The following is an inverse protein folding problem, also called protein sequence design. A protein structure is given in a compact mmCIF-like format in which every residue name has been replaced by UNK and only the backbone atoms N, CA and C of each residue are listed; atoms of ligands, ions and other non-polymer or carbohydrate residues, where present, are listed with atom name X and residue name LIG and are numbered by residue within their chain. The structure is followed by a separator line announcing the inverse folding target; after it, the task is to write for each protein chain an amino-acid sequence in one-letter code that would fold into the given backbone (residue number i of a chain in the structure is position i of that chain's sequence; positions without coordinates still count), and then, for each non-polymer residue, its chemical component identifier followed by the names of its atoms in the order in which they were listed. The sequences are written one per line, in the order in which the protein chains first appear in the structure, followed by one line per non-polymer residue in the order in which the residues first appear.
data_IF_509238540907
#
_entry.id   IF_509238540907
#
_cell.length_a   1.000
_cell.length_b   1.000
_cell.length_c   1.000
_cell.angle_alpha   90.00
_cell.angle_beta   90.00
_cell.angle_gamma   90.00
#
_symmetry.space_group_name_H-M   'P 1'
#
loop_
_entity.id
_entity.type
_entity.pdbx_description
1 polymer ?
#
# COMPACT_ATOMS: atom_id res chain seq x y z
N UNK A 1 18.70 -5.11 -5.46
CA UNK A 1 16.90 -4.68 -5.45
C UNK A 1 17.00 -4.82 -3.69
N UNK A 2 16.10 -3.30 -3.78
CA UNK A 2 16.14 -2.41 -2.52
C UNK A 2 14.40 -3.84 -1.76
N UNK A 3 15.14 -4.34 -1.23
CA UNK A 3 14.23 -5.52 -0.24
C UNK A 3 14.21 -5.14 1.22
N UNK A 4 13.11 -5.31 1.81
CA UNK A 4 12.65 -5.43 3.12
C UNK A 4 14.07 -5.14 3.93
N UNK A 5 14.42 -6.44 4.08
CA UNK A 5 15.95 -6.97 4.54
C UNK A 5 17.28 -6.08 4.65
N UNK A 6 17.18 -4.73 3.29
CA UNK A 6 17.97 -4.18 3.27
C UNK A 6 17.32 -2.91 3.93
N UNK A 7 16.27 -2.85 4.52
CA UNK A 7 15.92 -1.20 4.85
C UNK A 7 16.43 -0.94 5.98
N UNK A 8 16.66 1.15 5.26
CA UNK A 8 17.15 1.41 6.61
C UNK A 8 16.82 1.13 8.12
N UNK A 9 17.96 1.16 9.38
CA UNK A 9 16.96 0.90 10.52
C UNK A 9 16.27 1.22 11.30
N UNK A 10 15.86 2.88 11.09
CA UNK A 10 14.56 3.17 11.83
C UNK A 10 13.47 2.82 10.89
N UNK A 11 13.17 2.14 9.45
CA UNK A 11 12.34 1.79 9.04
C UNK A 11 11.74 0.09 9.36
N UNK A 12 12.95 -0.34 9.48
CA UNK A 12 13.20 -1.67 9.96
C UNK A 12 12.56 -2.01 11.42
N UNK A 13 13.00 -0.87 12.29
CA UNK A 13 12.07 -1.03 13.67
C UNK A 13 10.61 -1.09 13.70
N UNK A 14 10.53 -0.04 12.57
CA UNK A 14 8.79 0.00 12.71
C UNK A 14 8.36 -1.38 12.16
N UNK A 15 8.87 -1.90 11.17
CA UNK A 15 8.60 -2.89 10.31
C UNK A 15 8.31 -3.98 11.41
N UNK A 16 9.08 -4.41 12.28
CA UNK A 16 9.21 -5.71 13.29
C UNK A 16 8.69 -5.24 14.66
N UNK A 17 8.12 -3.64 14.76
CA UNK A 17 7.26 -3.60 15.73
C UNK A 17 5.53 -3.68 14.74
N UNK A 18 5.42 -3.35 13.73
CA UNK A 18 4.22 -4.21 13.23
C UNK A 18 4.18 -5.67 12.77
N UNK A 19 5.25 -6.49 12.50
CA UNK A 19 4.91 -7.36 12.49
C UNK A 19 4.88 -8.62 14.07
N UNK A 20 5.95 -8.54 14.70
CA UNK A 20 6.09 -9.05 16.02
C UNK A 20 4.81 -8.51 17.05
N UNK A 21 4.98 -7.02 17.39
CA UNK A 21 3.77 -6.77 18.63
C UNK A 21 2.78 -6.23 17.45
N UNK A 22 2.12 -6.39 16.59
CA UNK A 22 1.24 -5.49 16.62
C UNK A 22 0.44 -6.93 15.41
N UNK A 23 0.94 -8.49 15.03
CA UNK A 23 0.79 -9.18 14.62
C UNK A 23 0.11 -9.20 13.56
N UNK A 24 1.00 -7.94 12.25
CA UNK A 24 0.52 -7.51 11.42
C UNK A 24 0.78 -8.59 10.07
N UNK A 25 -0.04 -9.09 9.00
CA UNK A 25 0.58 -10.14 8.28
C UNK A 25 2.08 -9.72 7.27
N UNK A 26 2.74 -10.34 7.15
CA UNK A 26 3.92 -10.17 6.41
C UNK A 26 3.48 -9.67 4.88
N UNK A 27 2.27 -9.58 4.03
CA UNK A 27 2.10 -8.92 3.55
C UNK A 27 1.85 -7.57 3.26
N UNK A 28 1.28 -7.24 4.52
CA UNK A 28 1.15 -6.22 5.30
C UNK A 28 2.04 -4.81 5.41
N UNK A 29 2.92 -5.55 5.85
CA UNK A 29 4.05 -4.87 6.64
C UNK A 29 5.14 -4.69 5.01
N UNK A 30 5.14 -5.82 4.29
CA UNK A 30 5.82 -5.89 2.90
C UNK A 30 5.06 -4.44 1.92
N UNK A 31 3.99 -3.68 2.77
CA UNK A 31 3.04 -2.78 1.57
C UNK A 31 3.31 -1.63 2.46
N UNK A 32 3.59 -1.74 4.06
CA UNK A 32 4.54 -0.30 4.83
C UNK A 32 5.29 -0.12 4.25
N UNK A 33 6.56 -0.90 3.76
CA UNK A 33 7.91 -1.28 3.32
C UNK A 33 8.13 -0.08 1.93
N UNK A 34 7.18 -0.66 0.74
CA UNK A 34 7.16 -0.60 -0.65
C UNK A 34 6.57 1.19 -0.35
N UNK A 35 5.52 1.61 0.71
CA UNK A 35 5.25 2.98 0.78
C UNK A 35 6.34 3.29 1.11
N UNK A 36 6.80 3.57 2.44
CA UNK A 36 8.10 4.17 2.87
C UNK A 36 9.08 4.44 2.04
N UNK A 37 9.38 3.16 1.11
CA UNK A 37 10.29 3.39 0.32
C UNK A 37 10.08 4.32 -0.91
N UNK A 38 8.75 4.48 -1.84
CA UNK A 38 8.48 5.30 -2.37
C UNK A 38 7.97 6.75 -1.59
N UNK A 39 8.17 7.08 -0.45
CA UNK A 39 7.84 7.86 -0.08
C UNK A 39 9.91 8.78 -0.17
N UNK A 40 9.91 7.69 0.81
CA UNK A 40 11.79 8.42 0.58
C UNK A 40 12.71 8.62 -0.25
N UNK A 41 12.26 7.77 -1.89
CA UNK A 41 13.03 8.33 -2.97
C UNK A 41 12.21 9.62 -3.46
N UNK A 42 10.92 9.92 -2.93
CA UNK A 42 10.55 11.19 -3.92
C UNK A 42 11.27 12.47 -3.03
N UNK A 43 11.48 11.92 -1.35
CA UNK A 43 11.60 13.28 -0.97
C UNK A 43 13.27 13.50 -1.08
N UNK A 44 13.81 12.34 -1.42
CA UNK A 44 15.67 12.51 -1.77
C UNK A 44 15.95 13.02 -3.10
N UNK A 45 15.11 12.85 -4.07
CA UNK A 45 14.75 13.52 -5.55
C UNK A 45 14.30 14.89 -4.81
N UNK A 46 13.35 15.61 -4.19
CA UNK A 46 12.95 16.68 -3.67
C UNK A 46 13.79 17.55 -3.13
N UNK A 47 14.72 16.92 -1.82
CA UNK A 47 16.08 17.61 -1.24
C UNK A 47 17.35 17.40 -2.70
N UNK A 48 17.54 17.08 -3.81
CA UNK A 48 18.41 17.33 -4.35
C UNK A 48 19.57 16.16 -3.57
N UNK A 49 18.96 15.08 -2.90
CA UNK A 49 19.87 14.18 -2.22
C UNK A 49 20.51 12.59 -3.47
N UNK A 50 20.03 13.03 -4.74
CA UNK A 50 20.44 12.39 -5.89
C UNK A 50 20.03 13.19 -6.95
N UNK A 51 20.19 12.55 -8.19
CA UNK A 51 20.19 13.17 -9.41
C UNK A 51 18.59 13.36 -9.99
N UNK A 52 18.84 14.73 -10.49
CA UNK A 52 16.85 14.89 -11.12
C UNK A 52 16.69 13.91 -11.93
N UNK A 53 17.31 13.55 -12.84
CA UNK A 53 17.23 12.36 -13.74
C UNK A 53 17.40 11.09 -13.72
N UNK A 54 17.87 10.81 -12.40
CA UNK A 54 17.94 9.54 -11.21
C UNK A 54 16.58 8.93 -11.68
N UNK A 55 16.57 7.66 -12.32
CA UNK A 55 15.49 6.34 -12.45
C UNK A 55 14.74 6.11 -11.00
N UNK A 56 13.65 6.54 -11.35
CA UNK A 56 12.37 6.73 -9.72
C UNK A 56 12.98 5.15 -9.15
N UNK A 57 12.83 4.01 -9.40
CA UNK A 57 12.56 2.57 -8.98
C UNK A 57 14.61 2.01 -8.71
N UNK A 58 15.85 2.75 -9.02
CA UNK A 58 16.84 2.33 -8.75
C UNK A 58 17.21 3.42 -7.57
N UNK A 59 16.67 4.41 -7.29
CA UNK A 59 17.01 5.11 -6.19
C UNK A 59 16.69 4.21 -4.85
N UNK A 60 18.15 4.27 -4.26
CA UNK A 60 18.31 3.29 -2.79
C UNK A 60 17.64 4.30 -1.68
N UNK A 61 17.56 3.76 -1.04
CA UNK A 61 16.86 4.01 0.56
C UNK A 61 17.58 3.75 2.38
N UNK A 62 18.99 2.92 1.63
CA UNK A 62 19.43 2.54 2.91
C UNK A 62 20.25 3.78 3.84
N UNK A 63 20.38 5.16 2.93
CA UNK A 63 20.81 5.80 3.71
C UNK A 63 19.93 7.15 4.38
N UNK A 64 18.79 6.46 4.62
CA UNK A 64 17.41 7.00 5.08
C UNK A 64 17.95 7.37 6.55
N UNK A 65 18.32 8.32 7.65
CA UNK A 65 18.67 8.10 9.01
C UNK A 65 17.48 8.98 9.32
N UNK A 66 17.57 8.96 10.62
CA UNK A 66 16.60 9.94 11.92
C UNK A 66 16.61 11.67 11.24
N UNK A 67 17.40 12.00 10.80
CA UNK A 67 17.57 13.21 10.72
C UNK A 67 16.86 13.97 9.52
N UNK A 68 16.81 13.33 8.30
CA UNK A 68 15.90 13.04 7.21
C UNK A 68 14.73 12.88 7.24
N UNK A 69 14.44 11.94 8.31
CA UNK A 69 12.71 11.15 8.83
C UNK A 69 12.76 12.73 9.72
N UNK A 70 13.52 13.11 10.15
CA UNK A 70 12.72 14.38 11.23
C UNK A 70 12.88 15.80 10.35
N UNK A 71 13.65 16.12 9.51
CA UNK A 71 13.47 17.17 8.42
C UNK A 71 12.56 17.37 7.52
N UNK A 72 11.27 16.42 7.74
CA UNK A 72 10.44 15.84 6.88
C UNK A 72 9.26 16.92 7.49
N UNK A 73 8.27 18.04 6.29
CA UNK A 73 7.05 18.78 7.01
C UNK A 73 6.19 18.11 6.50
N UNK A 74 5.15 18.92 6.82
CA UNK A 74 3.52 18.84 6.52
C UNK A 74 3.93 19.33 4.77
N UNK A 75 4.53 20.00 4.73
CA UNK A 75 4.62 20.60 2.86
C UNK A 75 4.95 19.83 2.11
N UNK A 76 6.08 18.91 2.57
CA UNK A 76 6.91 17.69 1.59
C UNK A 76 5.56 16.59 1.87
N UNK A 77 5.06 16.14 2.07
CA UNK A 77 3.88 15.28 1.94
C UNK A 77 2.66 15.93 1.46
N UNK A 78 2.43 16.85 1.24
CA UNK A 78 1.11 17.69 0.21
C UNK A 78 1.92 18.04 -1.20
N UNK A 79 3.24 18.01 -1.22
CA UNK A 79 3.72 17.71 -2.69
C UNK A 79 4.10 16.03 -2.95
N UNK A 80 4.70 15.47 -1.72
CA UNK A 80 4.16 14.02 -2.13
C UNK A 80 2.77 13.47 -2.77
N UNK A 81 1.77 14.23 -1.98
CA UNK A 81 0.30 13.58 -2.95
C UNK A 81 0.45 13.95 -4.10
N UNK A 82 0.72 15.39 -4.44
CA UNK A 82 0.50 16.00 -5.67
C UNK A 82 1.46 15.41 -6.73
N UNK A 83 2.81 14.85 -6.75
CA UNK A 83 3.16 13.91 -7.56
C UNK A 83 2.67 12.63 -7.63
N UNK A 84 1.82 12.23 -6.65
CA UNK A 84 1.83 10.80 -6.44
C UNK A 84 0.60 10.53 -7.52
N UNK A 85 -0.40 12.00 -7.72
CA UNK A 85 -1.54 12.21 -8.14
C UNK A 85 -1.50 12.62 -9.55
N UNK A 86 -0.59 13.06 -9.96
CA UNK A 86 -0.39 13.71 -11.30
C UNK A 86 1.05 13.15 -12.22
N UNK A 87 1.86 12.51 -11.48
CA UNK A 87 3.42 11.97 -12.10
C UNK A 87 4.06 11.03 -12.19
N UNK A 88 3.04 10.51 -11.16
CA UNK A 88 3.67 8.83 -11.45
C UNK A 88 2.53 7.86 -11.97
N UNK A 89 3.51 7.59 -13.07
CA UNK A 89 2.45 5.87 -13.93
C UNK A 89 2.21 5.15 -12.77
N UNK A 90 0.72 4.58 -12.97
CA UNK A 90 0.51 3.14 -12.53
C UNK A 90 0.30 1.97 -13.25
N UNK A 91 0.46 1.09 -12.96
CA UNK A 91 0.41 -0.63 -13.74
C UNK A 91 -0.23 -0.53 -14.84
N UNK A 92 -1.43 0.68 -15.19
CA UNK A 92 -2.14 0.26 -16.73
C UNK A 92 -1.75 1.38 -17.79
N UNK A 93 -0.63 1.95 -17.28
CA UNK A 93 0.16 3.47 -18.16
C UNK A 93 -0.16 4.97 -18.19
N UNK A 94 -1.30 4.74 -17.37
CA UNK A 94 -2.17 6.06 -16.69
C UNK A 94 -0.90 6.57 -15.90
N UNK A 95 -1.29 8.19 -16.07
CA UNK A 95 -0.85 8.52 -15.03
C UNK A 95 -1.57 9.21 -13.86
N UNK A 96 -0.90 8.94 -12.81
CA UNK A 96 -1.48 9.14 -11.25
C UNK A 96 -2.02 8.29 -10.58
N UNK A 97 -1.93 8.07 -9.20
CA UNK A 97 -2.73 6.92 -8.33
C UNK A 97 -3.97 7.10 -7.85
N UNK A 98 -4.66 6.36 -7.55
CA UNK A 98 -6.40 6.52 -7.41
C UNK A 98 -6.25 7.24 -6.00
N UNK A 99 -7.20 7.88 -5.37
CA UNK A 99 -7.45 8.38 -4.30
C UNK A 99 -7.24 7.67 -3.50
N UNK A 100 -7.65 6.40 -3.41
CA UNK A 100 -7.69 5.16 -2.47
C UNK A 100 -6.19 4.48 -2.22
N UNK A 101 -4.92 4.63 -3.43
CA UNK A 101 -3.70 4.27 -3.37
C UNK A 101 -3.15 5.33 -2.51
N UNK A 102 -3.75 6.61 -2.80
CA UNK A 102 -3.02 7.37 -1.77
C UNK A 102 -3.57 7.75 -0.92
N UNK A 103 -4.67 7.54 0.01
CA UNK A 103 -5.05 7.25 1.19
C UNK A 103 -4.43 6.59 2.04
N UNK A 104 -4.00 4.77 1.70
CA UNK A 104 -3.10 3.79 2.40
C UNK A 104 -1.93 3.92 2.30
N UNK A 105 -1.32 5.17 1.33
CA UNK A 105 0.20 5.63 1.55
C UNK A 105 0.32 6.57 2.29
N UNK A 106 -0.84 7.73 2.83
CA UNK A 106 -1.24 8.55 4.20
C UNK A 106 -1.31 7.38 5.67
N UNK A 107 -1.53 6.24 5.53
CA UNK A 107 -1.89 5.68 6.67
C UNK A 107 -0.82 4.88 6.92
N UNK A 108 -0.08 4.70 5.51
CA UNK A 108 1.26 4.17 6.14
C UNK A 108 2.29 5.29 7.24
N UNK A 109 2.07 6.41 6.11
CA UNK A 109 3.17 7.27 7.05
C UNK A 109 2.48 7.88 8.08
N UNK A 110 1.21 8.30 8.33
CA UNK A 110 0.44 8.16 9.98
C UNK A 110 1.02 6.91 10.48
N UNK A 111 1.11 6.20 10.26
CA UNK A 111 1.57 5.02 11.16
C UNK A 111 3.00 5.15 11.59
N UNK A 112 3.71 5.18 10.77
CA UNK A 112 5.15 5.38 10.94
C UNK A 112 5.14 6.38 11.61
N UNK A 113 5.16 7.45 11.14
CA UNK A 113 5.71 9.01 12.25
C UNK A 113 4.93 8.44 13.29
N UNK A 114 3.86 7.92 13.48
CA UNK A 114 3.16 7.86 15.04
C UNK A 114 3.37 6.94 16.23
N UNK A 115 3.97 5.93 15.32
CA UNK A 115 5.33 4.57 16.25
C UNK A 115 6.16 5.85 16.37
N UNK A 116 7.29 6.12 15.50
CA UNK A 116 8.41 7.28 16.09
C UNK A 116 8.13 8.51 17.03
N UNK A 117 6.80 8.63 17.35
CA UNK A 117 6.53 9.95 18.19
C UNK A 117 6.07 9.27 19.43
N UNK A 118 5.17 8.02 19.13
CA UNK A 118 4.46 7.93 20.79
C UNK A 118 4.97 6.33 21.26
N UNK A 119 5.61 5.73 20.35
CA UNK A 119 6.13 4.15 20.60
C UNK A 119 7.91 4.49 20.77
N UNK A 120 8.52 4.82 19.47
CA UNK A 120 10.06 4.64 19.22
C UNK A 120 10.83 6.24 20.35
N UNK A 121 9.85 7.12 20.35
CA UNK A 121 10.05 8.07 20.91
C UNK A 121 11.71 8.87 20.32
N UNK A 122 11.57 8.63 19.28
CA UNK A 122 12.30 9.23 18.35
C UNK A 122 12.21 10.55 17.95
N UNK A 123 10.92 10.98 17.71
CA UNK A 123 10.58 12.37 17.59
C UNK A 123 9.73 12.85 18.17
N UNK A 124 9.98 13.79 18.94
CA UNK A 124 9.23 14.98 19.44
C UNK A 124 7.86 15.40 18.88
N UNK A 125 7.43 16.05 17.29
CA UNK A 125 6.67 16.33 17.02
C UNK A 125 6.43 15.54 15.80
N UNK A 126 5.17 15.00 15.74
CA UNK A 126 4.43 14.50 14.54
C UNK A 126 4.23 15.31 13.26
N UNK A 127 4.78 15.15 12.17
CA UNK A 127 4.61 16.11 11.12
C UNK A 127 2.94 15.68 10.74
N UNK A 128 2.72 14.58 10.33
CA UNK A 128 1.80 14.08 10.17
C UNK A 128 0.24 14.01 10.95
N UNK A 129 0.42 14.79 12.24
CA UNK A 129 -0.63 14.64 13.14
C UNK A 129 -2.07 15.58 12.86
N UNK A 130 -1.82 16.42 11.74
CA UNK A 130 -2.97 17.38 11.32
C UNK A 130 -3.52 16.93 9.77
N UNK A 131 -3.11 15.82 9.07
CA UNK A 131 -2.57 15.40 7.88
C UNK A 131 -4.13 14.94 7.46
N UNK A 132 -5.18 15.58 6.64
CA UNK A 132 -5.96 15.02 6.10
C UNK A 132 -5.60 14.03 5.04
N UNK A 133 -6.66 12.91 5.32
CA UNK A 133 -7.36 11.67 3.90
C UNK A 133 -7.39 12.27 3.18
N UNK A 134 -7.22 11.77 1.90
CA UNK A 134 -7.68 12.39 0.49
C UNK A 134 -9.19 11.55 0.54
N UNK A 135 -10.42 12.55 0.21
CA UNK A 135 -11.69 11.96 0.38
C UNK A 135 -11.90 10.68 -1.16
N UNK A 136 -12.42 9.25 -0.47
CA UNK A 136 -12.63 8.34 -1.45
C UNK A 136 -13.97 8.58 -1.87
N UNK A 137 -14.51 8.68 -3.26
CA UNK A 137 -15.38 8.19 -3.08
C UNK A 137 -16.05 6.79 -3.00
N UNK A 138 -17.11 6.39 -2.62
CA UNK A 138 -17.34 5.01 -2.42
C UNK A 138 -18.38 4.39 -3.06
N UNK A 139 -17.76 3.44 -4.20
CA UNK A 139 -18.79 3.12 -5.27
C UNK A 139 -19.47 2.49 -4.78
N UNK A 140 -20.81 2.16 -4.58
CA UNK A 140 -21.52 0.75 -4.28
C UNK A 140 -20.78 -0.30 -5.07
N UNK A 141 -20.92 -1.54 -4.06
CA UNK A 141 -20.70 -2.89 -4.77
C UNK A 141 -21.18 -3.05 -5.43
N UNK A 142 -20.79 -3.85 -6.20
CA UNK A 142 -21.90 -4.74 -7.95
C UNK A 142 -21.91 -5.99 -7.48
N UNK A 143 -23.02 -6.46 -7.47
CA UNK A 143 -23.32 -7.79 -7.19
C UNK A 143 -24.04 -8.02 -8.11
N UNK A 144 -24.34 -9.42 -8.11
CA UNK A 144 -25.18 -10.50 -9.49
C UNK A 144 -26.62 -10.04 -8.68
N UNK A 145 -27.02 -10.13 -9.29
CA UNK A 145 -28.92 -10.61 -9.21
C UNK A 145 -28.97 -11.86 -9.48
N UNK A 146 -29.97 -12.43 -8.36
CA UNK A 146 -30.42 -14.31 -8.90
C UNK A 146 -30.45 -14.75 -9.98
N UNK A 147 -31.09 -13.92 -10.96
CA UNK A 147 -31.13 -13.67 -12.23
C UNK A 147 -29.56 -14.69 -13.09
N UNK A 148 -28.95 -13.34 -12.75
CA UNK A 148 -27.32 -13.32 -13.51
C UNK A 148 -26.45 -14.38 -13.17
N UNK A 149 -27.15 -14.78 -11.47
CA UNK A 149 -26.21 -15.58 -11.02
C UNK A 149 -26.65 -17.36 -11.01
N UNK A 150 -28.04 -17.43 -11.64
CA UNK A 150 -28.33 -18.85 -12.07
C UNK A 150 -27.75 -18.68 -13.48
N UNK A 151 -27.83 -17.74 -14.35
CA UNK A 151 -27.21 -17.75 -16.00
C UNK A 151 -26.07 -17.96 -16.32
N UNK A 152 -25.11 -17.33 -14.95
CA UNK A 152 -23.57 -17.74 -14.81
C UNK A 152 -23.28 -18.88 -14.84
N UNK A 153 -24.16 -19.79 -13.61
CA UNK A 153 -24.04 -21.28 -13.10
C UNK A 153 -24.34 -22.00 -14.34
N UNK A 154 -25.83 -21.12 -15.26
CA UNK A 154 -25.87 -22.23 -16.38
C UNK A 154 -24.68 -22.18 -17.59
N UNK A 155 -23.75 -20.76 -17.50
CA UNK A 155 -22.90 -21.10 -18.97
C UNK A 155 -21.65 -21.81 -18.72
N UNK A 156 -21.82 -22.70 -17.69
CA UNK A 156 -20.53 -23.12 -17.23
C UNK A 156 -20.66 -24.73 -17.95
N UNK A 157 -19.15 -24.60 -19.31
CA UNK A 157 -19.18 -25.93 -19.56
C UNK A 157 -17.56 -26.31 -20.01
N UNK A 158 -17.31 -27.65 -20.80
CA UNK A 158 -16.55 -27.74 -21.17
C UNK A 158 -15.64 -29.08 -20.61
N UNK A 159 -14.14 -29.04 -20.18
CA UNK A 159 -13.64 -30.54 -19.58
C UNK A 159 -13.64 -30.56 -18.23
N UNK A 160 -13.54 -28.93 -17.55
CA UNK A 160 -13.76 -29.21 -16.25
C UNK A 160 -15.11 -28.50 -15.39
N UNK A 161 -16.10 -28.77 -16.42
CA UNK A 161 -17.31 -28.36 -15.55
C UNK A 161 -17.77 -28.61 -14.32
N UNK A 162 -17.40 -30.14 -13.69
CA UNK A 162 -17.76 -29.63 -12.65
C UNK A 162 -17.04 -29.11 -11.59
N UNK A 163 -15.51 -28.92 -11.75
CA UNK A 163 -14.81 -28.38 -10.73
C UNK A 163 -15.11 -26.81 -11.03
N UNK A 164 -15.55 -26.44 -11.66
CA UNK A 164 -16.13 -24.72 -12.32
C UNK A 164 -17.21 -24.20 -11.94
N UNK A 165 -18.07 -25.09 -12.07
CA UNK A 165 -19.58 -24.78 -11.29
C UNK A 165 -19.73 -25.24 -9.60
N UNK A 166 -18.80 -26.11 -9.36
CA UNK A 166 -18.47 -26.03 -7.34
C UNK A 166 -17.96 -24.57 -7.19
N UNK A 167 -16.80 -24.34 -7.87
CA UNK A 167 -16.21 -23.26 -7.32
C UNK A 167 -16.79 -21.86 -7.34
N UNK A 168 -17.83 -21.56 -8.46
CA UNK A 168 -19.04 -20.64 -8.54
C UNK A 168 -19.62 -21.03 -8.01
N UNK A 169 -20.54 -22.01 -7.36
CA UNK A 169 -21.24 -22.33 -6.09
C UNK A 169 -21.14 -21.45 -4.70
N UNK A 170 -19.85 -22.29 -4.25
CA UNK A 170 -19.34 -21.55 -3.11
C UNK A 170 -19.47 -20.20 -3.10
N UNK A 171 -19.00 -19.58 -3.99
CA UNK A 171 -18.40 -18.50 -4.09
C UNK A 171 -19.75 -17.35 -4.40
N UNK A 172 -20.82 -17.78 -4.47
CA UNK A 172 -22.01 -17.09 -5.01
C UNK A 172 -23.00 -17.70 -3.33
N UNK A 173 -23.21 -18.69 -2.78
CA UNK A 173 -23.66 -19.12 -1.56
C UNK A 173 -22.84 -18.80 -0.60
N UNK A 174 -21.42 -19.14 -0.73
CA UNK A 174 -20.81 -18.94 0.64
C UNK A 174 -20.34 -17.64 0.79
N UNK A 175 -19.96 -16.80 -0.57
CA UNK A 175 -19.27 -15.22 -0.43
C UNK A 175 -17.58 -15.93 0.08
N UNK A 176 -17.29 -16.82 -0.32
CA UNK A 176 -15.74 -17.10 -0.24
C UNK A 176 -15.31 -16.35 -1.02
N UNK A 177 -13.56 -15.85 -0.30
CA UNK A 177 -12.85 -14.97 -1.16
C UNK A 177 -11.91 -16.24 -1.43
N UNK A 178 -11.58 -15.57 -3.15
CA UNK A 178 -10.08 -16.49 -3.40
C UNK A 178 -9.39 -17.69 -2.70
N UNK A 179 -8.58 -16.42 -1.99
CA UNK A 179 -7.50 -17.56 -1.20
C UNK A 179 -8.23 -18.13 -0.24
N UNK A 180 -9.69 -18.25 0.78
CA UNK A 180 -10.35 -19.17 0.99
C UNK A 180 -10.62 -20.41 0.53
N UNK A 181 -10.74 -20.32 -0.87
CA UNK A 181 -11.21 -21.31 -1.74
C UNK A 181 -10.06 -22.31 -2.07
N UNK A 182 -8.95 -21.40 -2.02
CA UNK A 182 -7.65 -22.15 -3.19
C UNK A 182 -6.80 -23.00 -1.61
N UNK A 183 -7.60 -22.52 -0.50
CA UNK A 183 -7.05 -23.01 0.83
C UNK A 183 -7.77 -24.14 1.18
N UNK A 184 -8.96 -24.70 0.59
CA UNK A 184 -9.52 -25.57 1.00
C UNK A 184 -9.58 -27.23 -0.06
N UNK A 185 -8.94 -28.28 1.22
CA UNK A 185 -8.18 -29.08 0.68
C UNK A 185 -9.41 -30.45 0.09
#
# INVERSE_FOLDING_TARGET
MDTRENAPEIIREFLIYHETIKGHSEKTVDEYYLDLRTFFRYIKIARGLVPRDAEFETITIQDVDLELVKSVTLTDIYDFLNFLSRSRPNAQGHTGLSAASRARKIATLRSFYKYLTAKAKKLEVNPVADLDSPKIRKSLPRYLSLDESRALLASVDGRHRTRDYCILTLFLNCGLRISELVDLN
#
